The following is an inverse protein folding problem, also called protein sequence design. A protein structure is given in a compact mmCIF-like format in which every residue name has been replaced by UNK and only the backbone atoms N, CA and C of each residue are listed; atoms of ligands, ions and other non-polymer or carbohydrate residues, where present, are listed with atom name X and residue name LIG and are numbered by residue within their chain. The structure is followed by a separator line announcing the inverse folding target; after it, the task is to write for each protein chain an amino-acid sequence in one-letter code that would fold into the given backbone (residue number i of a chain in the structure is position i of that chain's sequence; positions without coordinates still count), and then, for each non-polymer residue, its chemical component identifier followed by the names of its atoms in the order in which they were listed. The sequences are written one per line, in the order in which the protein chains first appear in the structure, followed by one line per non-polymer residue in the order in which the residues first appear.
data_IF_957430282251
#
_entry.id   IF_957430282251
#
_cell.length_a   1.000
_cell.length_b   1.000
_cell.length_c   1.000
_cell.angle_alpha   90.00
_cell.angle_beta   90.00
_cell.angle_gamma   90.00
#
_symmetry.space_group_name_H-M   'P 1'
#
loop_
_entity.id
_entity.type
_entity.pdbx_description
1 polymer ?
#
# COMPACT_ATOMS: atom_id res chain seq x y z
N UNK A 1 -0.16 -14.08 -10.24
CA UNK A 1 0.73 -12.70 -10.23
C UNK A 1 0.73 -12.59 -8.51
N UNK A 2 1.80 -11.93 -7.99
CA UNK A 2 1.97 -11.70 -6.74
C UNK A 2 1.58 -10.08 -6.03
N UNK A 3 1.41 -9.74 -4.87
CA UNK A 3 1.17 -8.92 -4.43
C UNK A 3 1.90 -8.26 -2.97
N UNK A 4 2.22 -6.96 -3.13
CA UNK A 4 2.72 -6.43 -1.90
C UNK A 4 1.08 -5.51 -1.44
N UNK A 5 1.62 -5.47 0.18
CA UNK A 5 0.56 -4.58 1.05
C UNK A 5 1.32 -3.35 0.73
N UNK A 6 0.57 -2.04 0.63
CA UNK A 6 1.94 -0.73 0.77
C UNK A 6 0.66 0.28 1.92
N UNK A 7 1.42 0.63 2.77
CA UNK A 7 0.68 1.85 3.27
C UNK A 7 1.34 3.45 3.15
N UNK A 8 0.94 4.12 2.67
CA UNK A 8 1.46 5.24 2.06
C UNK A 8 0.77 6.37 2.80
N UNK A 9 1.89 7.31 3.67
CA UNK A 9 1.40 8.04 4.19
C UNK A 9 1.30 9.37 3.25
N UNK A 10 -0.26 10.10 3.97
CA UNK A 10 -0.95 11.46 3.45
C UNK A 10 -0.07 12.35 3.49
N UNK A 11 0.76 12.61 4.72
CA UNK A 11 1.74 13.78 5.27
C UNK A 11 3.06 13.91 4.30
N UNK A 12 3.93 12.51 3.65
CA UNK A 12 4.94 12.82 3.27
C UNK A 12 5.25 12.06 2.13
N UNK A 13 4.06 11.41 1.69
CA UNK A 13 3.92 10.40 0.52
C UNK A 13 4.84 9.14 0.37
N UNK A 14 5.49 9.06 1.41
CA UNK A 14 6.52 7.68 1.91
C UNK A 14 5.44 6.51 1.65
N UNK A 15 6.38 5.87 1.50
CA UNK A 15 5.54 4.36 0.97
C UNK A 15 6.53 3.26 1.72
N UNK A 16 5.34 2.42 2.83
CA UNK A 16 5.59 1.63 3.79
C UNK A 16 5.29 0.28 3.56
N UNK A 17 6.57 -0.72 3.49
CA UNK A 17 5.72 -2.39 3.08
C UNK A 17 5.19 -3.13 4.58
N UNK A 18 4.08 -3.28 3.98
CA UNK A 18 3.10 -3.95 4.92
C UNK A 18 3.10 -5.82 5.22
N UNK A 19 3.00 -6.16 3.96
CA UNK A 19 3.13 -7.33 3.37
C UNK A 19 3.60 -7.26 2.08
N UNK A 20 4.36 -8.89 1.54
CA UNK A 20 5.33 -9.35 0.90
C UNK A 20 4.75 -10.27 0.60
N UNK A 21 4.65 -10.48 -1.50
CA UNK A 21 4.57 -11.41 -2.24
C UNK A 21 3.21 -12.60 -1.70
N UNK A 22 2.17 -11.56 -1.69
CA UNK A 22 1.00 -11.98 -1.45
C UNK A 22 -0.32 -12.69 -2.81
N UNK A 23 -1.16 -13.44 -2.41
CA UNK A 23 -1.98 -13.96 -3.10
C UNK A 23 -2.43 -12.42 -3.30
N UNK A 24 -3.77 -12.38 -4.45
CA UNK A 24 -5.12 -11.12 -4.47
C UNK A 24 -5.65 -10.98 -3.57
N UNK A 25 -5.80 -12.23 -3.46
CA UNK A 25 -7.19 -12.50 -1.95
C UNK A 25 -6.55 -12.15 -1.04
N UNK A 26 -5.33 -12.95 -0.43
CA UNK A 26 -4.90 -12.16 0.98
C UNK A 26 -4.17 -11.02 0.95
N UNK A 27 -3.85 -10.17 -0.10
CA UNK A 27 -3.27 -8.70 -0.96
C UNK A 27 -4.80 -7.66 -0.36
N UNK A 28 -5.70 -8.47 -0.43
CA UNK A 28 -6.89 -7.35 -0.93
C UNK A 28 -7.63 -7.56 0.76
N UNK A 29 -7.72 -8.41 1.45
CA UNK A 29 -8.18 -9.11 2.66
C UNK A 29 -6.59 -8.29 4.08
N UNK A 30 -5.98 -8.09 3.47
CA UNK A 30 -4.91 -7.49 4.67
C UNK A 30 -4.88 -5.65 4.17
N UNK A 31 -5.20 -5.48 3.11
CA UNK A 31 -5.71 -4.01 2.86
C UNK A 31 -7.14 -3.61 3.67
N UNK A 32 -7.94 -4.09 3.87
CA UNK A 32 -9.46 -4.25 4.40
C UNK A 32 -8.97 -4.42 5.85
N UNK A 33 -8.65 -5.46 6.28
CA UNK A 33 -8.37 -5.77 7.95
C UNK A 33 -6.98 -3.98 8.16
N UNK A 34 -6.21 -3.63 7.65
CA UNK A 34 -5.71 -2.54 7.96
C UNK A 34 -6.43 -1.37 7.86
N UNK A 35 -7.35 -1.44 7.17
CA UNK A 35 -8.06 -0.08 7.23
C UNK A 35 -9.43 -0.28 8.48
N UNK A 36 -9.49 -0.94 8.33
CA UNK A 36 -10.61 -1.49 9.75
C UNK A 36 -9.73 -0.79 10.75
N UNK A 37 -8.19 -1.29 11.31
CA UNK A 37 -7.77 -1.19 12.21
C UNK A 37 -7.02 0.03 12.25
N UNK A 38 -6.44 0.97 11.26
CA UNK A 38 -5.35 2.19 11.90
C UNK A 38 -6.40 3.52 10.95
N UNK A 39 -8.02 3.45 10.50
CA UNK A 39 -8.39 4.45 9.78
C UNK A 39 -7.70 4.56 8.38
N UNK A 40 -8.36 5.94 7.74
CA UNK A 40 -7.43 6.37 6.43
C UNK A 40 -7.42 7.77 6.64
N UNK A 41 -7.32 8.15 7.86
CA UNK A 41 -6.85 9.83 8.02
C UNK A 41 -5.11 10.25 7.72
N UNK A 42 -4.35 9.20 8.22
CA UNK A 42 -3.02 9.41 7.92
C UNK A 42 -2.33 9.13 6.73
N UNK A 43 -2.85 7.31 6.51
CA UNK A 43 -2.08 6.61 5.71
C UNK A 43 -3.91 5.76 4.61
N UNK A 44 -3.43 5.71 3.36
CA UNK A 44 -3.54 4.88 2.92
C UNK A 44 -3.08 3.41 2.50
N UNK A 45 -4.29 2.70 2.33
CA UNK A 45 -3.38 0.88 1.96
C UNK A 45 -3.86 0.40 0.85
N UNK A 46 -2.92 0.07 -0.10
CA UNK A 46 -3.04 -0.43 -1.09
C UNK A 46 -2.45 -2.01 -1.56
N UNK A 47 -2.76 -2.54 -2.15
CA UNK A 47 -2.29 -4.06 -3.05
C UNK A 47 -1.80 -3.17 -4.08
N UNK A 48 -0.27 -3.59 -4.23
CA UNK A 48 0.35 -3.75 -5.68
C UNK A 48 1.04 -4.46 -6.19
N UNK A 49 1.72 -4.50 -7.31
CA UNK A 49 1.99 -5.95 -7.88
C UNK A 49 3.41 -6.05 -7.22
N UNK A 50 3.61 -7.23 -6.81
CA UNK A 50 4.89 -7.84 -6.00
C UNK A 50 6.44 -6.92 -6.56
N UNK A 51 7.19 -5.91 -5.85
CA UNK A 51 7.70 -5.47 -6.22
C UNK A 51 8.12 -4.43 -6.80
N UNK A 52 7.11 -3.41 -7.09
CA UNK A 52 6.54 -2.20 -7.58
C UNK A 52 6.90 -1.05 -6.84
N UNK A 53 7.29 -1.20 -5.55
CA UNK A 53 7.95 -0.25 -4.35
C UNK A 53 8.36 -0.80 -3.18
N UNK A 54 9.05 -0.12 -2.60
CA UNK A 54 9.95 -0.54 -1.45
C UNK A 54 9.61 0.77 -0.49
N UNK A 55 9.81 0.08 0.74
CA UNK A 55 9.80 0.58 2.17
C UNK A 55 11.09 1.92 2.01
N UNK A 56 10.36 3.12 1.97
CA UNK A 56 11.03 4.45 1.95
C UNK A 56 10.78 5.29 0.71
N UNK A 57 10.56 5.07 -0.80
CA UNK A 57 10.14 5.04 -1.79
C UNK A 57 8.84 5.89 -1.95
N UNK A 58 9.02 6.97 -2.76
CA UNK A 58 7.76 8.03 -2.56
C UNK A 58 6.59 7.78 -3.51
N UNK A 59 5.58 7.38 -3.09
CA UNK A 59 4.67 7.49 -4.13
C UNK A 59 4.20 8.75 -4.70
N UNK A 60 4.35 8.99 -6.14
CA UNK A 60 4.26 9.92 -6.92
C UNK A 60 3.34 9.84 -7.50
N UNK A 61 2.04 10.71 -6.70
CA UNK A 61 0.47 10.74 -7.87
C UNK A 61 1.21 11.43 -9.15
N UNK A 62 1.62 10.80 -10.14
CA UNK A 62 1.42 11.40 -11.63
C UNK A 62 0.10 11.66 -11.73
N UNK A 63 -0.45 13.14 -11.55
CA UNK A 63 -1.30 13.87 -11.74
C UNK A 63 -1.61 13.24 -13.48
N UNK A 64 -2.99 12.56 -13.76
CA UNK A 64 -3.50 12.43 -15.38
C UNK A 64 -3.91 14.01 -15.74
N UNK A 65 -2.56 14.52 -16.69
CA UNK A 65 -2.79 15.26 -17.35
C UNK A 65 -3.92 15.35 -18.26
#
# INVERSE_FOLDING_TARGET
MLFDVVAISLQTNVVRLVAEKKSKEDADALVSMAVMRNGVDNEFFASVSAGAFRSGDQYIMRGAA
#
